data_IF_418717848668
#
_entry.id   IF_418717848668
#
_cell.length_a   1.000
_cell.length_b   1.000
_cell.length_c   1.000
_cell.angle_alpha   90.00
_cell.angle_beta   90.00
_cell.angle_gamma   90.00
#
_symmetry.space_group_name_H-M   'P 1'
#
loop_
_entity.id
_entity.type
_entity.pdbx_description
1 polymer ?
#
# COMPACT_ATOMS: atom_id res chain seq x y z
N UNK A 1 18.42 44.96 -4.51
CA UNK A 1 18.67 43.86 -5.16
C UNK A 1 19.93 42.57 -4.68
N UNK A 2 20.62 42.39 -3.81
CA UNK A 2 21.25 41.71 -3.24
C UNK A 2 20.11 40.59 -2.93
N UNK A 3 19.07 41.35 -1.63
CA UNK A 3 17.80 40.19 -1.44
C UNK A 3 16.72 39.83 -2.56
N UNK A 4 16.80 40.42 -3.34
CA UNK A 4 15.91 39.59 -4.62
C UNK A 4 16.88 38.38 -5.45
N UNK A 5 18.43 39.45 -5.63
CA UNK A 5 19.40 37.84 -6.04
C UNK A 5 18.95 36.44 -5.46
N UNK A 6 19.14 36.91 -3.64
CA UNK A 6 19.08 36.14 -2.90
C UNK A 6 18.37 34.53 -2.71
N UNK A 7 17.04 35.62 -2.91
CA UNK A 7 15.51 35.09 -2.49
C UNK A 7 15.03 34.38 -3.97
N UNK A 8 15.86 34.56 -5.52
CA UNK A 8 15.55 34.01 -6.64
C UNK A 8 16.66 32.48 -6.71
N UNK A 9 17.78 32.75 -6.11
CA UNK A 9 18.44 31.84 -5.83
C UNK A 9 18.45 30.71 -5.24
N UNK A 10 17.65 31.06 -3.84
CA UNK A 10 17.04 30.14 -2.61
C UNK A 10 15.55 29.60 -3.66
N UNK A 11 15.05 30.12 -4.35
CA UNK A 11 13.74 29.72 -4.87
C UNK A 11 13.76 29.08 -6.21
N UNK A 12 14.66 29.06 -6.84
CA UNK A 12 15.66 28.43 -8.30
C UNK A 12 15.85 27.19 -7.30
N UNK A 13 17.10 27.34 -6.89
CA UNK A 13 17.32 26.26 -5.54
C UNK A 13 16.74 25.08 -5.40
N UNK A 14 15.53 25.52 -4.16
CA UNK A 14 14.63 24.82 -3.98
C UNK A 14 13.45 24.40 -5.24
N UNK A 15 13.50 24.41 -6.08
CA UNK A 15 12.46 24.03 -7.25
C UNK A 15 13.62 23.33 -8.36
N UNK A 16 14.66 23.38 -8.09
CA UNK A 16 15.67 22.66 -8.80
C UNK A 16 15.33 20.69 -7.99
N UNK A 17 15.64 21.19 -6.68
CA UNK A 17 15.47 19.96 -5.89
C UNK A 17 13.92 19.62 -5.18
N UNK A 18 13.47 20.19 -5.51
CA UNK A 18 11.59 19.76 -5.31
C UNK A 18 11.54 18.15 -5.90
N UNK A 19 11.53 18.00 -7.18
CA UNK A 19 11.23 17.21 -7.58
C UNK A 19 12.10 15.59 -7.58
N UNK A 20 13.04 15.61 -6.95
CA UNK A 20 13.84 14.06 -6.42
C UNK A 20 13.56 14.04 -4.60
N UNK A 21 13.18 15.41 -4.00
CA UNK A 21 12.07 15.21 -2.87
C UNK A 21 10.98 14.29 -2.92
N UNK A 22 9.89 14.74 -3.87
CA UNK A 22 8.94 14.60 -3.93
C UNK A 22 9.26 13.01 -4.84
N UNK A 23 9.71 12.35 -5.69
CA UNK A 23 10.29 11.28 -5.79
C UNK A 23 10.32 10.12 -5.09
N UNK A 24 11.67 10.62 -4.21
CA UNK A 24 12.23 9.95 -3.05
C UNK A 24 10.90 9.35 -2.06
N UNK A 25 9.87 10.37 -1.74
CA UNK A 25 8.77 10.32 -0.79
C UNK A 25 7.88 9.60 -1.16
N UNK A 26 7.74 9.40 -3.13
CA UNK A 26 7.21 8.53 -3.38
C UNK A 26 6.93 7.37 -3.08
N UNK A 27 8.48 6.80 -3.43
CA UNK A 27 9.01 5.46 -3.42
C UNK A 27 8.81 4.68 -2.15
N UNK A 28 9.22 5.31 -0.74
CA UNK A 28 9.17 5.20 0.48
C UNK A 28 7.83 4.98 0.75
N UNK A 29 6.94 6.25 0.90
CA UNK A 29 5.43 5.85 0.32
C UNK A 29 4.46 4.35 0.08
N UNK A 30 5.26 4.32 -1.62
CA UNK A 30 5.30 2.80 -1.73
C UNK A 30 5.90 1.50 -1.08
N UNK A 31 6.55 1.64 -0.53
CA UNK A 31 7.55 0.57 0.12
C UNK A 31 6.35 0.28 1.59
N UNK A 32 6.18 1.84 2.71
CA UNK A 32 5.69 1.57 3.35
C UNK A 32 4.04 0.24 3.40
N UNK A 33 3.51 1.47 1.95
CA UNK A 33 1.84 0.54 1.92
C UNK A 33 2.26 -0.78 1.56
N UNK A 34 3.17 -1.45 0.45
CA UNK A 34 3.26 -2.56 0.02
C UNK A 34 3.77 -3.29 1.05
N UNK A 35 4.56 -2.83 2.19
CA UNK A 35 5.14 -3.77 3.56
C UNK A 35 4.01 -3.79 3.96
N UNK A 36 3.34 -2.83 4.54
CA UNK A 36 2.07 -2.88 5.68
C UNK A 36 1.16 -4.20 4.90
N UNK A 37 0.72 -3.81 3.52
CA UNK A 37 -0.13 -5.38 2.66
C UNK A 37 0.43 -6.29 3.48
N UNK A 38 1.40 -6.51 3.06
CA UNK A 38 2.20 -8.07 2.72
C UNK A 38 2.01 -8.48 4.73
N UNK A 39 2.14 -7.62 5.46
CA UNK A 39 2.50 -7.48 6.57
C UNK A 39 1.18 -8.42 7.65
N UNK A 40 -0.09 -7.23 6.90
CA UNK A 40 -1.35 -7.53 7.19
C UNK A 40 -2.08 -8.44 6.61
N UNK A 41 -1.60 -8.90 5.35
CA UNK A 41 -2.11 -10.46 4.67
C UNK A 41 -0.93 -11.82 5.85
N UNK A 42 0.06 -11.45 6.02
CA UNK A 42 0.62 -12.67 6.91
C UNK A 42 0.24 -12.73 8.00
N UNK A 43 -0.13 -11.62 8.49
CA UNK A 43 -0.99 -12.21 9.82
C UNK A 43 -2.44 -12.94 9.95
N UNK A 44 -2.97 -12.22 8.63
CA UNK A 44 -4.20 -12.51 8.51
C UNK A 44 -4.87 -14.26 8.58
N UNK A 45 -3.61 -14.24 7.34
CA UNK A 45 -3.69 -16.23 7.18
C UNK A 45 -2.57 -16.96 7.98
N UNK A 46 -1.87 -16.27 8.93
CA UNK A 46 -1.61 -16.69 9.88
C UNK A 46 -2.32 -17.41 10.83
N UNK A 47 -3.22 -16.16 11.05
CA UNK A 47 -4.52 -16.39 12.54
C UNK A 47 -5.60 -17.12 11.76
N UNK A 48 -6.30 -17.02 10.69
CA UNK A 48 -6.35 -18.30 9.86
C UNK A 48 -6.03 -19.66 9.84
N UNK A 49 -5.02 -19.87 9.52
CA UNK A 49 -4.60 -21.31 10.02
C UNK A 49 -4.47 -21.63 11.54
N UNK A 50 -4.20 -20.84 12.22
CA UNK A 50 -4.43 -21.11 13.46
C UNK A 50 -5.31 -21.46 14.31
N UNK A 51 -6.53 -20.73 13.36
CA UNK A 51 -7.82 -21.00 14.31
C UNK A 51 -8.10 -21.90 13.27
N UNK A 52 -7.78 -22.74 12.41
CA UNK A 52 -7.96 -24.15 11.64
C UNK A 52 -7.77 -24.84 12.50
N UNK A 53 -6.59 -25.19 13.13
CA UNK A 53 -5.99 -25.91 14.22
C UNK A 53 -6.64 -26.22 15.26
N UNK A 54 -7.02 -25.00 16.03
CA UNK A 54 -7.88 -24.47 17.27
C UNK A 54 -8.98 -25.31 17.14
N UNK A 55 -10.04 -25.00 15.75
CA UNK A 55 -11.20 -25.67 15.83
C UNK A 55 -11.14 -27.14 15.19
N UNK A 56 -10.05 -27.92 14.33
CA UNK A 56 -9.84 -29.22 14.47
C UNK A 56 -9.14 -30.01 15.61
N UNK A 57 -8.55 -29.56 16.40
CA UNK A 57 -8.41 -29.99 18.08
C UNK A 57 -9.29 -29.65 19.00
N UNK A 58 -10.78 -29.21 18.53
CA UNK A 58 -11.77 -28.98 19.29
C UNK A 58 -12.38 -29.98 19.22
N UNK A 59 -12.93 -30.83 18.02
CA UNK A 59 -13.32 -31.66 17.51
C UNK A 59 -13.41 -33.15 18.99
N UNK A 60 -14.26 -33.43 19.26
CA UNK A 60 -14.32 -34.83 20.49
C UNK A 60 -15.38 -35.19 20.18
N UNK A 61 -16.92 -35.49 18.99
CA UNK A 61 -18.00 -35.88 19.48
C UNK A 61 -18.82 -35.41 17.40
N UNK A 62 -19.57 -35.92 17.42
CA UNK A 62 -20.48 -35.58 16.47
C UNK A 62 -20.99 -34.40 16.46
N UNK A 63 -21.18 -33.77 17.07
CA UNK A 63 -21.66 -32.10 16.98
C UNK A 63 -20.63 -31.38 17.24
N UNK A 64 -19.51 -31.72 17.83
CA UNK A 64 -18.60 -30.75 17.19
C UNK A 64 -18.11 -30.80 15.85
N UNK A 65 -17.82 -32.22 15.44
CA UNK A 65 -17.74 -32.20 13.72
C UNK A 65 -18.43 -31.29 13.29
N UNK A 66 -19.28 -31.28 13.51
CA UNK A 66 -20.69 -30.84 12.73
C UNK A 66 -20.63 -29.20 12.59
N UNK A 67 -19.88 -28.55 14.31
CA UNK A 67 -19.65 -27.59 14.14
C UNK A 67 -18.56 -26.87 13.50
N UNK A 68 -17.54 -28.04 13.30
CA UNK A 68 -16.64 -27.69 12.84
C UNK A 68 -16.45 -27.65 11.06
N UNK A 69 -17.50 -28.20 10.70
CA UNK A 69 -17.91 -28.31 9.08
C UNK A 69 -18.41 -27.28 8.79
N UNK A 70 -19.07 -25.99 9.60
CA UNK A 70 -19.89 -25.07 9.20
C UNK A 70 -18.70 -23.99 9.77
N UNK A 71 -17.85 -23.75 10.64
CA UNK A 71 -16.95 -23.26 10.83
C UNK A 71 -15.61 -23.49 9.46
N UNK A 72 -15.74 -24.62 9.12
CA UNK A 72 -14.75 -24.59 7.50
C UNK A 72 -15.35 -23.83 5.97
N UNK A 73 -16.70 -23.70 6.04
CA UNK A 73 -17.22 -22.47 5.21
C UNK A 73 -17.40 -20.87 5.21
N UNK A 74 -16.98 -20.59 7.13
CA UNK A 74 -17.04 -19.20 7.15
C UNK A 74 -15.33 -19.31 6.91
N UNK A 75 -14.80 -20.03 7.26
CA UNK A 75 -13.49 -19.72 6.82
C UNK A 75 -12.88 -19.65 5.91
N UNK A 76 -13.54 -20.72 4.33
CA UNK A 76 -13.27 -20.35 3.45
C UNK A 76 -14.17 -19.18 2.96
N UNK A 77 -14.80 -18.45 2.99
CA UNK A 77 -15.46 -17.29 2.97
C UNK A 77 -14.65 -16.08 3.71
N UNK A 78 -13.94 -15.84 4.44
CA UNK A 78 -13.16 -15.20 5.37
C UNK A 78 -12.09 -14.91 4.49
N UNK A 79 -11.47 -16.50 3.79
CA UNK A 79 -9.77 -16.12 3.00
C UNK A 79 -10.19 -15.40 1.41
N UNK A 80 -11.35 -15.73 1.24
CA UNK A 80 -11.62 -15.63 -0.33
C UNK A 80 -12.50 -14.22 -0.10
N UNK A 81 -13.01 -13.05 0.87
CA UNK A 81 -12.94 -12.06 1.24
C UNK A 81 -11.65 -10.84 1.65
N UNK A 82 -10.87 -11.92 1.72
CA UNK A 82 -9.05 -11.25 2.21
C UNK A 82 -8.41 -11.44 0.85
N UNK A 83 -8.55 -12.27 -0.20
CA UNK A 83 -8.08 -12.02 -1.18
C UNK A 83 -8.77 -10.89 -2.23
N UNK A 84 -9.61 -10.88 -1.56
CA UNK A 84 -10.79 -9.86 -2.93
C UNK A 84 -10.34 -8.53 -2.34
N UNK A 85 -9.77 -8.18 -1.14
CA UNK A 85 -9.65 -6.72 -0.48
C UNK A 85 -7.96 -6.77 -0.42
N UNK A 86 -7.16 -7.68 -0.39
CA UNK A 86 -5.94 -7.49 -0.51
C UNK A 86 -5.25 -7.08 -2.29
N UNK A 87 -6.22 -7.80 -2.86
CA UNK A 87 -6.16 -7.43 -4.32
C UNK A 87 -6.33 -6.03 -4.76
N UNK A 88 -7.77 -5.61 -4.07
CA UNK A 88 -8.26 -4.30 -4.54
C UNK A 88 -6.74 -2.98 -3.80
N UNK A 89 -6.56 -3.48 -2.48
CA UNK A 89 -5.33 -2.61 -1.69
C UNK A 89 -4.41 -3.00 -2.65
N UNK A 90 -3.70 -3.76 -3.26
CA UNK A 90 -3.02 -3.69 -4.29
C UNK A 90 -2.74 -2.62 -5.62
N UNK A 91 -4.03 -3.10 -6.38
CA UNK A 91 -5.01 -2.08 -7.31
C UNK A 91 -4.70 -0.45 -7.18
N UNK A 92 -4.93 -0.45 -5.58
CA UNK A 92 -5.45 1.41 -5.38
C UNK A 92 -3.60 1.55 -5.20
N UNK A 93 -2.96 0.78 -4.23
CA UNK A 93 -1.60 1.02 -4.14
C UNK A 93 -0.87 1.13 -5.46
N UNK A 94 -1.11 0.40 -6.83
CA UNK A 94 -0.66 0.86 -7.90
C UNK A 94 -0.95 2.05 -8.56
N UNK A 95 -2.58 2.52 -8.69
CA UNK A 95 -2.99 3.39 -9.03
C UNK A 95 -2.40 4.75 -8.33
N UNK A 96 -2.55 4.65 -7.04
CA UNK A 96 -1.38 5.97 -6.51
C UNK A 96 -0.48 5.98 -6.97
N UNK A 97 0.67 5.04 -7.03
CA UNK A 97 1.95 4.97 -7.47
C UNK A 97 1.98 5.63 -8.71
N UNK A 98 1.10 4.87 -9.61
CA UNK A 98 0.89 5.38 -11.05
C UNK A 98 0.19 7.54 -11.23
N UNK A 99 -0.26 7.63 -10.76
CA UNK A 99 -0.78 9.05 -10.22
C UNK A 99 0.03 10.05 -9.71
N UNK A 100 1.08 9.30 -8.69
CA UNK A 100 2.25 10.67 -8.42
C UNK A 100 3.39 10.45 -9.38
N UNK A 101 3.34 9.85 -10.48
CA UNK A 101 4.83 9.47 -11.21
C UNK A 101 4.48 10.55 -11.94
N UNK A 102 2.91 10.19 -12.51
CA UNK A 102 2.59 11.35 -13.78
C UNK A 102 2.26 12.75 -13.24
N UNK A 103 2.02 12.76 -12.16
CA UNK A 103 2.51 14.51 -11.50
C UNK A 103 3.98 14.47 -11.51
N UNK A 104 4.56 13.87 -11.21
CA UNK A 104 6.00 14.47 -10.89
C UNK A 104 6.53 14.26 -12.76
N UNK A 105 5.96 13.93 -13.42
CA UNK A 105 6.30 14.20 -14.96
C UNK A 105 6.08 15.44 -15.64
N UNK A 106 4.27 15.58 -15.17
CA UNK A 106 3.70 16.83 -15.37
C UNK A 106 4.94 18.06 -14.84
N UNK A 107 5.33 17.63 -13.57
CA UNK A 107 6.13 18.49 -12.97
C UNK A 107 7.27 19.22 -13.44
N UNK A 108 7.71 18.07 -13.60
CA UNK A 108 9.41 18.22 -14.24
C UNK A 108 8.94 19.10 -15.91
N UNK A 109 8.24 18.69 -16.62
CA UNK A 109 8.05 19.29 -17.58
C UNK A 109 7.64 20.36 -17.91
N UNK A 110 6.81 20.95 -16.79
CA UNK A 110 6.37 22.27 -16.65
C UNK A 110 7.66 22.99 -16.31
N UNK A 111 8.74 22.83 -15.32
CA UNK A 111 10.36 23.09 -15.51
C UNK A 111 10.95 22.88 -16.10
N UNK A 112 10.66 22.43 -17.23
CA UNK A 112 12.00 22.16 -18.10
C UNK A 112 11.08 23.34 -19.46
N UNK A 113 10.28 23.51 -19.68
CA UNK A 113 9.57 24.57 -20.76
C UNK A 113 10.50 25.71 -20.72
N UNK A 114 10.83 26.22 -21.65
CA UNK A 114 11.55 27.68 -21.54
C UNK A 114 10.50 28.42 -21.60
N UNK A 115 10.90 29.61 -20.33
CA UNK A 115 10.47 31.14 -20.01
C UNK A 115 10.53 32.05 -21.41
N UNK A 116 9.43 32.01 -22.24
CA UNK A 116 9.20 32.35 -23.28
C UNK A 116 8.75 33.72 -22.64
#
# INVERSE_FOLDING_TARGET
MYSELFKTFSSQTENMMSPFTSYNEMLVKNIEETTNLQLEAMKKYADIGINQIKNATAVKDVTSLIEFNTKQAETFTELSQSLIEDGKRMSEIAQSFKGNLDELAATAMKKAAPTT
#
